data_IF_945744717683
#
_entry.id   IF_945744717683
#
_cell.length_a   1.000
_cell.length_b   1.000
_cell.length_c   1.000
_cell.angle_alpha   90.00
_cell.angle_beta   90.00
_cell.angle_gamma   90.00
#
_symmetry.space_group_name_H-M   'P 1'
#
loop_
_entity.id
_entity.type
_entity.pdbx_description
1 polymer ?
#
# COMPACT_ATOMS: atom_id res chain seq x y z
N UNK A 1 -4.65 12.31 2.50
CA UNK A 1 -5.73 12.51 1.73
C UNK A 1 -6.73 10.99 1.32
N UNK A 2 -7.45 11.48 1.35
CA UNK A 2 -8.66 10.45 0.70
C UNK A 2 -9.28 10.82 -0.13
N UNK A 3 -8.86 10.18 -1.35
CA UNK A 3 -9.48 9.97 -2.44
C UNK A 3 -11.21 9.67 -3.09
N UNK A 4 -12.28 10.46 -3.04
CA UNK A 4 -13.19 10.14 -3.00
C UNK A 4 -13.58 10.08 -4.48
N UNK A 5 -14.13 8.90 -5.12
CA UNK A 5 -14.53 8.44 -6.15
C UNK A 5 -16.24 8.48 -7.01
N UNK A 6 -16.80 9.12 -7.13
CA UNK A 6 -18.26 8.88 -7.71
C UNK A 6 -18.41 8.78 -9.32
N UNK A 7 -19.61 7.43 -9.18
CA UNK A 7 -19.74 7.14 -10.51
C UNK A 7 -21.08 7.69 -11.24
N UNK A 8 -21.00 8.09 -12.32
CA UNK A 8 -22.02 8.63 -13.13
C UNK A 8 -22.78 7.57 -13.26
N UNK A 9 -23.92 7.35 -12.93
CA UNK A 9 -25.28 6.62 -13.53
C UNK A 9 -26.30 7.30 -14.67
N UNK A 10 -27.16 6.72 -15.10
CA UNK A 10 -28.13 7.37 -15.97
C UNK A 10 -28.89 9.07 -15.74
N UNK A 11 -28.97 8.78 -13.99
CA UNK A 11 -29.87 9.66 -13.43
C UNK A 11 -29.09 10.87 -12.40
N UNK A 12 -28.37 10.18 -12.31
CA UNK A 12 -27.12 10.52 -10.44
C UNK A 12 -25.52 10.40 -10.61
N UNK A 13 -24.92 11.23 -9.90
CA UNK A 13 -23.32 10.60 -9.64
C UNK A 13 -23.31 9.90 -8.24
N UNK A 14 -23.24 8.76 -7.94
CA UNK A 14 -23.50 7.83 -6.43
C UNK A 14 -21.71 8.17 -6.30
N UNK A 15 -22.02 7.77 -4.87
CA UNK A 15 -20.47 7.37 -4.47
C UNK A 15 -20.36 6.10 -4.97
N UNK A 16 -18.73 5.44 -5.09
CA UNK A 16 -18.46 4.58 -5.89
C UNK A 16 -18.37 3.62 -4.94
N UNK A 17 -18.13 3.65 -3.31
CA UNK A 17 -18.48 3.18 -1.97
C UNK A 17 -20.35 2.61 -1.81
N UNK A 18 -21.10 3.00 -2.40
CA UNK A 18 -22.33 2.39 -2.38
C UNK A 18 -22.63 1.62 -3.03
N UNK A 19 -22.13 1.44 -4.48
CA UNK A 19 -22.07 0.61 -5.49
C UNK A 19 -21.60 -0.79 -5.24
N UNK A 20 -20.77 -0.36 -4.33
CA UNK A 20 -19.91 -2.18 -4.12
C UNK A 20 -19.81 -2.69 -2.52
N UNK A 21 -20.62 -3.60 -2.46
CA UNK A 21 -20.46 -2.98 -0.82
C UNK A 21 -19.37 -4.38 -0.44
N UNK A 22 -17.96 -4.71 -1.21
CA UNK A 22 -16.77 -5.07 -0.87
C UNK A 22 -15.55 -3.76 -0.79
N UNK A 23 -16.25 -2.49 -1.02
CA UNK A 23 -15.53 -1.72 -1.63
C UNK A 23 -14.53 -1.04 -0.06
N UNK A 24 -15.28 -1.10 1.01
CA UNK A 24 -14.64 -0.82 2.23
C UNK A 24 -13.56 -1.90 2.81
N UNK A 25 -14.17 -2.84 2.23
CA UNK A 25 -13.30 -4.06 2.68
C UNK A 25 -11.99 -4.40 2.17
N UNK A 26 -12.14 -4.48 0.59
CA UNK A 26 -11.20 -3.77 -0.13
C UNK A 26 -10.24 -2.77 0.15
N UNK A 27 -10.76 -1.40 0.20
CA UNK A 27 -9.38 -0.74 0.97
C UNK A 27 -8.96 -0.23 1.58
N UNK A 28 -9.59 -1.47 2.91
CA UNK A 28 -9.42 -1.47 4.59
C UNK A 28 -7.83 -2.86 4.00
N UNK A 29 -8.44 -3.61 2.89
CA UNK A 29 -7.29 -4.81 3.24
C UNK A 29 -5.76 -4.11 2.28
N UNK A 30 -6.38 -2.70 1.04
CA UNK A 30 -5.49 -1.86 0.71
C UNK A 30 -4.86 -1.29 1.27
N UNK A 31 -4.93 -0.71 2.25
CA UNK A 31 -4.63 -0.14 3.29
C UNK A 31 -3.36 -0.89 4.23
N UNK A 32 -3.90 -1.96 4.87
CA UNK A 32 -3.51 -3.20 5.65
C UNK A 32 -2.45 -3.56 4.72
N UNK A 33 -2.12 -3.49 3.39
CA UNK A 33 -1.37 -3.93 2.96
C UNK A 33 -0.15 -2.71 1.99
N UNK A 34 -0.56 -1.79 2.42
CA UNK A 34 0.66 -0.66 2.13
C UNK A 34 1.97 -0.80 2.46
N UNK A 35 2.94 -1.00 2.08
CA UNK A 35 4.02 -1.15 2.02
C UNK A 35 5.10 -0.25 1.85
N UNK A 36 5.56 0.42 2.71
CA UNK A 36 6.73 1.53 2.60
C UNK A 36 7.99 0.91 2.24
N UNK A 37 8.81 1.26 1.05
CA UNK A 37 10.00 0.69 0.57
C UNK A 37 10.60 1.62 1.15
N UNK A 38 11.93 1.17 1.45
CA UNK A 38 13.28 2.08 1.41
C UNK A 38 14.27 1.80 0.28
N UNK A 39 14.52 2.67 -0.69
CA UNK A 39 15.95 2.30 -2.03
C UNK A 39 16.77 3.27 -1.88
N UNK A 40 18.12 2.73 -2.46
CA UNK A 40 19.47 2.82 -2.20
C UNK A 40 19.83 2.45 -3.82
N UNK A 41 21.54 2.88 -3.87
CA UNK A 41 22.20 2.01 -4.86
C UNK A 41 22.67 0.99 -3.88
N UNK A 42 23.02 -0.35 -4.42
CA UNK A 42 23.36 -1.58 -4.02
C UNK A 42 24.94 -1.26 -3.06
N UNK A 43 25.64 0.11 -3.21
CA UNK A 43 26.64 0.02 -2.22
C UNK A 43 26.21 0.36 -0.82
N UNK A 44 25.28 1.14 -1.16
CA UNK A 44 24.66 2.03 0.18
C UNK A 44 23.87 1.26 1.11
N UNK A 45 23.08 -0.09 0.32
CA UNK A 45 22.19 -0.54 1.54
C UNK A 45 21.91 -0.66 2.49
N UNK A 46 23.05 -0.95 3.35
CA UNK A 46 23.07 -0.87 4.28
C UNK A 46 23.44 0.08 5.40
N UNK A 47 23.65 1.19 5.40
CA UNK A 47 23.88 2.50 5.53
C UNK A 47 22.57 3.18 5.21
N UNK A 48 21.54 2.93 4.48
CA UNK A 48 20.34 3.53 3.77
C UNK A 48 19.70 2.43 5.09
N UNK A 49 19.81 1.31 5.35
CA UNK A 49 19.12 0.02 5.91
C UNK A 49 18.91 0.95 7.39
N UNK A 50 19.90 1.40 7.96
CA UNK A 50 20.30 1.54 9.53
C UNK A 50 19.58 2.84 9.65
N UNK A 51 19.54 4.05 9.18
CA UNK A 51 18.97 5.20 8.65
C UNK A 51 17.37 4.95 8.82
N UNK A 52 17.09 4.20 7.78
CA UNK A 52 15.49 4.21 7.69
C UNK A 52 14.96 3.51 8.69
N UNK A 53 15.90 2.53 9.52
CA UNK A 53 15.24 1.91 10.69
C UNK A 53 15.45 3.11 11.90
N UNK A 54 16.32 3.69 12.20
CA UNK A 54 15.94 4.78 12.97
C UNK A 54 15.20 5.90 13.07
N UNK A 55 15.15 6.75 11.45
CA UNK A 55 14.40 7.37 11.58
C UNK A 55 12.56 7.20 11.18
N UNK A 56 12.83 6.06 10.79
CA UNK A 56 11.25 5.37 10.32
C UNK A 56 10.49 4.47 11.18
N UNK A 57 11.36 4.25 12.02
CA UNK A 57 10.85 3.44 13.44
C UNK A 57 10.54 2.31 12.39
N UNK A 58 11.11 1.58 11.49
CA UNK A 58 10.75 0.02 10.77
C UNK A 58 11.96 -0.57 11.02
N UNK A 59 11.37 -1.58 11.87
CA UNK A 59 12.30 -2.99 12.46
C UNK A 59 12.44 -3.81 10.62
N UNK A 60 13.33 -4.78 11.11
CA UNK A 60 13.74 -5.78 9.64
C UNK A 60 12.20 -6.44 9.33
N UNK A 61 11.91 -6.19 7.93
CA UNK A 61 10.99 -7.00 8.00
C UNK A 61 10.50 -8.13 8.26
N UNK A 62 8.79 -8.98 8.84
CA UNK A 62 8.22 -9.82 8.77
C UNK A 62 9.26 -10.65 7.62
N UNK A 63 9.98 -11.89 7.80
CA UNK A 63 10.51 -12.47 7.03
C UNK A 63 9.53 -12.98 5.75
N UNK A 64 9.44 -11.99 4.84
CA UNK A 64 7.97 -12.41 4.00
C UNK A 64 8.64 -13.30 2.78
N UNK A 65 7.96 -14.81 2.68
CA UNK A 65 8.51 -15.50 1.40
C UNK A 65 8.44 -14.98 0.18
N UNK A 66 8.89 -15.15 -0.74
CA UNK A 66 9.37 -14.96 -2.25
C UNK A 66 7.56 -15.24 -2.52
N UNK A 67 7.04 -14.26 -3.18
CA UNK A 67 5.96 -14.36 -4.05
C UNK A 67 6.23 -15.56 -4.85
N UNK A 68 5.31 -17.25 -4.56
CA UNK A 68 5.64 -17.84 -5.47
C UNK A 68 5.05 -17.38 -7.52
N UNK A 69 5.69 -17.13 -8.27
CA UNK A 69 5.41 -17.02 -9.30
C UNK A 69 6.56 -16.51 -9.94
N UNK A 70 6.67 -17.04 -11.24
CA UNK A 70 8.09 -16.46 -12.03
C UNK A 70 7.33 -15.26 -12.83
N UNK A 71 8.03 -14.35 -12.99
CA UNK A 71 7.80 -12.57 -13.52
C UNK A 71 8.96 -12.92 -14.37
#
# INVERSE_FOLDING_TARGET
MQMQVKVKTMHDYVPFEDLVPLLPLMNKTRQEQWRLGVYSAAEDVEAVRAAASAVLGVSRPTKQERLIGDF
#
